data_IF_562629993675
#
_entry.id   IF_562629993675
#
_cell.length_a   1.000
_cell.length_b   1.000
_cell.length_c   1.000
_cell.angle_alpha   90.00
_cell.angle_beta   90.00
_cell.angle_gamma   90.00
#
_symmetry.space_group_name_H-M   'P 1'
#
loop_
_entity.id
_entity.type
_entity.pdbx_description
1 polymer ?
#
# COMPACT_ATOMS: atom_id res chain seq x y z
N UNK A 1 -5.84 25.44 20.75
CA UNK A 1 -6.76 25.00 19.07
C UNK A 1 -7.79 24.49 19.79
N UNK A 2 -8.63 25.40 19.00
CA UNK A 2 -10.15 24.90 19.47
C UNK A 2 -10.14 23.81 18.59
N UNK A 3 -11.47 23.06 18.76
CA UNK A 3 -11.32 21.37 18.25
C UNK A 3 -11.53 22.04 16.44
N UNK A 4 -12.35 22.79 15.86
CA UNK A 4 -12.34 23.48 14.63
C UNK A 4 -11.23 23.68 14.05
N UNK A 5 -9.79 24.05 14.59
CA UNK A 5 -8.63 24.37 14.10
C UNK A 5 -7.86 22.65 13.96
N UNK A 6 -8.15 21.53 14.74
CA UNK A 6 -7.43 20.44 14.93
C UNK A 6 -8.22 19.63 13.64
N UNK A 7 -9.12 19.36 13.28
CA UNK A 7 -9.91 18.41 12.65
C UNK A 7 -10.31 19.25 11.25
N UNK A 8 -10.15 20.26 11.26
CA UNK A 8 -10.10 20.78 9.60
C UNK A 8 -8.31 21.23 9.04
N UNK A 9 -7.70 21.01 10.45
CA UNK A 9 -6.17 21.08 9.74
C UNK A 9 -5.71 19.39 9.63
N UNK A 10 -6.05 18.66 10.37
CA UNK A 10 -6.29 17.19 10.16
C UNK A 10 -6.53 16.72 8.79
N UNK A 11 -7.78 17.28 7.98
CA UNK A 11 -8.12 17.13 7.06
C UNK A 11 -7.26 17.31 5.75
N UNK A 12 -6.78 18.77 5.96
CA UNK A 12 -5.92 19.84 5.13
C UNK A 12 -4.73 18.30 4.86
N UNK A 13 -4.08 18.05 5.78
CA UNK A 13 -2.73 17.27 6.25
C UNK A 13 -2.76 15.88 5.40
N UNK A 14 -4.46 15.60 5.94
CA UNK A 14 -4.42 14.03 4.92
C UNK A 14 -4.91 14.45 3.52
N UNK A 15 -5.20 14.96 3.35
CA UNK A 15 -5.91 15.30 1.45
C UNK A 15 -4.26 15.45 1.45
N UNK A 16 -3.10 16.35 1.83
CA UNK A 16 -2.00 16.74 1.20
C UNK A 16 -0.74 15.16 1.05
N UNK A 17 -0.87 14.95 2.12
CA UNK A 17 -0.20 13.42 1.67
C UNK A 17 -0.57 11.92 1.31
N UNK A 18 -2.61 12.42 1.36
CA UNK A 18 -3.29 11.85 0.16
C UNK A 18 -2.34 12.06 -1.69
N UNK A 19 -2.69 12.98 -2.16
CA UNK A 19 -1.54 14.17 -3.32
C UNK A 19 -0.37 13.66 -3.48
N UNK A 20 0.42 13.44 -1.97
CA UNK A 20 1.90 13.20 -2.06
C UNK A 20 2.05 11.25 -2.60
N UNK A 21 1.63 10.52 -1.44
CA UNK A 21 1.04 8.98 -1.85
C UNK A 21 0.91 9.25 -3.23
N UNK A 22 0.20 9.59 -3.79
CA UNK A 22 -0.13 9.04 -4.63
C UNK A 22 0.56 9.87 -6.23
N UNK A 23 1.37 10.56 -6.24
CA UNK A 23 2.39 11.07 -6.61
C UNK A 23 3.24 10.13 -6.48
N UNK A 24 3.53 9.48 -5.46
CA UNK A 24 4.90 8.40 -5.63
C UNK A 24 4.33 6.97 -5.63
N UNK A 25 3.21 6.36 -5.74
CA UNK A 25 2.56 5.70 -6.54
C UNK A 25 2.42 5.45 -8.48
N UNK A 26 1.99 6.84 -8.56
CA UNK A 26 2.15 6.92 -10.07
C UNK A 26 3.86 6.88 -10.79
N UNK A 27 4.64 7.58 -9.45
CA UNK A 27 5.78 7.34 -10.47
C UNK A 27 6.34 5.64 -9.95
N UNK A 28 5.92 4.89 -9.24
CA UNK A 28 6.32 3.96 -8.99
C UNK A 28 5.49 2.79 -9.96
N UNK A 29 4.67 3.12 -10.42
CA UNK A 29 3.62 2.36 -11.69
C UNK A 29 4.36 2.58 -12.93
N UNK A 30 4.70 3.70 -13.45
CA UNK A 30 5.35 4.35 -14.61
C UNK A 30 6.69 3.29 -14.28
N UNK A 31 7.61 3.56 -13.22
CA UNK A 31 9.05 2.68 -13.36
C UNK A 31 8.39 1.09 -13.84
N UNK A 32 7.44 0.33 -13.31
CA UNK A 32 7.37 -1.23 -13.48
C UNK A 32 6.77 -0.96 -14.61
N UNK A 33 5.97 0.13 -15.41
CA UNK A 33 5.35 -0.16 -17.22
C UNK A 33 6.47 0.09 -17.80
N UNK A 34 7.88 0.60 -17.53
CA UNK A 34 8.57 0.69 -18.08
C UNK A 34 9.69 -0.54 -18.77
N UNK A 35 9.90 -1.48 -17.82
CA UNK A 35 10.30 -2.31 -17.62
C UNK A 35 10.01 -3.69 -18.59
N UNK A 36 11.11 -4.43 -19.10
CA UNK A 36 10.40 -5.67 -20.45
C UNK A 36 9.61 -6.27 -19.32
N UNK A 37 8.76 -7.29 -19.73
CA UNK A 37 7.54 -8.25 -19.03
C UNK A 37 8.30 -9.11 -18.35
N UNK A 38 8.51 -9.79 -17.40
CA UNK A 38 9.52 -11.01 -17.13
C UNK A 38 8.50 -12.37 -18.11
N UNK A 39 9.24 -13.52 -18.74
CA UNK A 39 8.79 -14.21 -19.23
C UNK A 39 7.68 -15.32 -18.27
N UNK A 40 7.87 -15.14 -16.69
CA UNK A 40 7.00 -16.05 -15.84
C UNK A 40 6.00 -15.05 -15.39
N UNK A 41 5.61 -13.36 -15.92
CA UNK A 41 4.53 -12.37 -15.59
C UNK A 41 3.47 -12.58 -16.35
N UNK A 42 3.67 -13.28 -17.31
CA UNK A 42 2.16 -13.48 -18.25
C UNK A 42 1.35 -14.66 -17.57
N UNK A 43 1.70 -15.66 -16.62
CA UNK A 43 1.03 -16.76 -15.85
C UNK A 43 0.40 -16.55 -15.14
N UNK A 44 -1.08 -16.31 -14.86
CA UNK A 44 -1.45 -16.28 -13.75
C UNK A 44 -1.16 -17.35 -12.68
N UNK A 45 -1.10 -16.75 -11.45
CA UNK A 45 -0.30 -17.69 -10.28
C UNK A 45 1.27 -18.11 -9.95
N UNK A 46 1.92 -17.69 -11.50
CA UNK A 46 3.33 -17.71 -11.24
C UNK A 46 3.92 -17.18 -10.02
N UNK A 47 3.05 -16.05 -9.08
CA UNK A 47 4.10 -15.25 -8.50
C UNK A 47 3.73 -16.28 -7.16
N UNK A 48 2.60 -16.73 -6.96
CA UNK A 48 2.34 -17.75 -5.56
C UNK A 48 3.33 -18.80 -5.69
N UNK A 49 3.29 -19.51 -7.15
CA UNK A 49 4.03 -20.37 -6.58
C UNK A 49 5.52 -20.49 -6.07
N UNK A 50 5.99 -19.40 -7.46
CA UNK A 50 7.51 -18.78 -6.91
C UNK A 50 7.97 -18.29 -5.68
N UNK A 51 7.08 -17.88 -4.84
CA UNK A 51 7.07 -17.11 -3.59
C UNK A 51 6.70 -17.86 -2.59
N UNK A 52 6.45 -19.12 -2.89
CA UNK A 52 5.91 -20.12 -2.24
C UNK A 52 7.39 -21.21 -1.75
N UNK A 53 8.09 -21.43 -3.35
CA UNK A 53 9.12 -22.11 -3.50
C UNK A 53 10.54 -21.58 -2.73
N UNK A 54 10.71 -20.20 -2.92
CA UNK A 54 11.18 -19.01 -1.95
C UNK A 54 11.14 -19.48 -0.95
N UNK A 55 9.89 -19.33 -0.28
CA UNK A 55 9.45 -19.42 0.90
C UNK A 55 9.76 -21.23 2.05
N UNK A 56 9.79 -22.19 0.76
CA UNK A 56 10.30 -23.26 1.42
C UNK A 56 11.67 -23.73 1.20
N UNK A 57 12.34 -22.60 0.20
CA UNK A 57 13.54 -23.16 -0.08
C UNK A 57 13.59 -24.33 -1.22
N UNK A 58 12.44 -24.95 -1.77
CA UNK A 58 12.82 -25.68 -2.70
C UNK A 58 13.55 -25.38 -3.84
N UNK A 59 13.90 -26.27 -5.12
CA UNK A 59 14.79 -26.31 -5.97
C UNK A 59 14.08 -25.16 -7.42
N UNK A 60 14.70 -24.21 -7.40
CA UNK A 60 14.02 -23.39 -8.25
C UNK A 60 15.00 -23.59 -9.92
N UNK A 61 14.04 -23.28 -10.81
CA UNK A 61 15.17 -23.02 -12.57
C UNK A 61 15.97 -21.20 -12.07
N UNK A 62 16.36 -21.61 -12.51
CA UNK A 62 17.25 -19.74 -13.09
C UNK A 62 15.82 -18.46 -13.22
N UNK A 63 15.67 -19.16 -13.88
CA UNK A 63 13.80 -18.08 -14.56
C UNK A 63 13.33 -17.88 -13.41
N UNK A 64 13.17 -18.73 -12.58
CA UNK A 64 12.22 -18.73 -11.43
C UNK A 64 13.11 -17.94 -10.39
N UNK A 65 14.28 -18.09 -9.81
CA UNK A 65 15.59 -16.79 -9.49
C UNK A 65 15.59 -15.67 -9.96
N UNK A 66 15.39 -15.56 -11.15
CA UNK A 66 15.75 -14.14 -11.71
C UNK A 66 14.69 -13.46 -11.60
N UNK A 67 12.88 -14.19 -11.60
CA UNK A 67 11.50 -13.38 -11.04
C UNK A 67 11.00 -13.61 -9.78
N UNK A 68 11.81 -14.27 -8.81
CA UNK A 68 12.01 -14.22 -7.17
C UNK A 68 12.51 -13.00 -7.52
N UNK A 69 14.27 -12.56 -8.00
CA UNK A 69 14.14 -11.50 -7.25
C UNK A 69 13.81 -9.87 -7.17
N UNK A 70 13.18 -9.99 -8.98
CA UNK A 70 12.22 -8.82 -9.29
C UNK A 70 11.09 -8.94 -8.19
N UNK A 71 9.95 -9.97 -8.12
CA UNK A 71 9.19 -9.51 -7.28
C UNK A 71 9.39 -9.23 -5.72
N UNK A 72 10.30 -9.63 -5.25
CA UNK A 72 11.10 -9.25 -3.85
C UNK A 72 11.96 -8.02 -4.09
N UNK A 73 12.45 -7.32 -5.29
CA UNK A 73 12.81 -6.24 -5.07
C UNK A 73 12.14 -5.23 -5.24
N UNK A 74 11.08 -5.37 -5.89
CA UNK A 74 9.44 -4.54 -6.10
C UNK A 74 8.86 -4.24 -4.50
N UNK A 75 8.64 -5.70 -4.05
CA UNK A 75 7.88 -5.31 -2.86
C UNK A 75 8.84 -4.39 -2.09
N UNK A 76 10.16 -4.71 -1.83
CA UNK A 76 10.76 -4.05 -0.90
C UNK A 76 11.07 -2.55 -1.66
N UNK A 77 10.57 -2.07 -2.60
CA UNK A 77 10.85 -1.03 -3.25
C UNK A 77 10.83 0.45 -1.77
N UNK A 78 11.09 1.39 -1.91
CA UNK A 78 10.54 2.45 -0.85
C UNK A 78 8.99 2.76 -1.44
N UNK A 79 8.83 3.00 -2.49
CA UNK A 79 8.12 3.26 -3.54
C UNK A 79 6.44 2.70 -3.64
N UNK A 80 6.47 1.37 -3.40
CA UNK A 80 5.44 0.46 -3.28
C UNK A 80 5.00 0.70 -1.93
N UNK A 81 5.47 0.79 -0.83
CA UNK A 81 4.76 1.62 0.79
C UNK A 81 3.79 2.91 -0.17
N UNK A 82 4.22 3.72 -1.14
CA UNK A 82 3.25 4.54 -1.16
C UNK A 82 1.47 3.85 -1.65
N UNK A 83 1.52 3.04 -2.01
CA UNK A 83 0.49 2.66 -2.21
C UNK A 83 -0.06 2.05 -0.78
N UNK A 84 -0.25 1.23 0.14
CA UNK A 84 0.05 1.00 1.65
C UNK A 84 -0.78 2.48 2.26
N UNK A 85 0.24 3.34 2.17
CA UNK A 85 0.14 4.93 2.43
C UNK A 85 -1.04 5.75 1.86
N UNK A 86 -1.22 5.70 0.81
CA UNK A 86 -2.65 6.50 0.30
C UNK A 86 -3.42 5.83 0.29
N UNK A 87 -3.69 4.63 0.46
CA UNK A 87 -5.27 3.86 0.70
C UNK A 87 -5.27 4.33 2.56
N UNK A 88 -4.36 4.44 3.02
CA UNK A 88 -4.57 4.72 4.82
C UNK A 88 -4.86 6.40 5.11
N UNK A 89 -4.30 7.29 4.18
CA UNK A 89 -4.33 8.04 4.39
C UNK A 89 -5.81 9.00 3.66
N UNK A 90 -6.38 7.99 2.22
CA UNK A 90 -7.51 8.33 1.93
C UNK A 90 -8.74 7.96 3.24
N UNK A 91 -8.16 6.93 3.71
CA UNK A 91 -9.08 6.49 4.76
C UNK A 91 -9.39 7.81 5.95
N UNK A 92 -8.41 8.51 6.01
CA UNK A 92 -8.20 9.45 7.65
C UNK A 92 -8.71 10.25 6.84
N UNK A 93 -8.20 10.80 5.61
CA UNK A 93 -8.73 12.11 4.94
C UNK A 93 -10.67 12.04 5.06
N UNK A 94 -11.10 10.64 5.06
CA UNK A 94 -12.67 10.54 5.00
C UNK A 94 -13.26 11.17 6.67
N UNK A 95 -12.39 10.10 7.64
CA UNK A 95 -12.56 10.25 8.40
C UNK A 95 -12.84 11.84 9.71
N UNK A 96 -11.29 12.16 9.35
CA UNK A 96 -11.11 13.55 9.81
C UNK A 96 -12.08 14.63 9.23
N UNK A 97 -12.51 14.64 7.53
CA UNK A 97 -13.29 15.20 7.35
C UNK A 97 -14.76 15.41 7.48
N UNK A 98 -15.49 13.84 8.01
CA UNK A 98 -16.67 13.63 8.47
C UNK A 98 -16.40 13.77 10.08
N UNK A 99 -15.15 14.09 10.74
CA UNK A 99 -15.30 14.86 12.29
C UNK A 99 -15.25 16.53 12.02
N UNK A 100 -15.16 17.09 11.41
CA UNK A 100 -15.13 18.43 10.90
C UNK A 100 -16.18 18.98 10.14
N UNK A 101 -16.94 18.44 9.73
CA UNK A 101 -18.51 18.40 9.14
C UNK A 101 -19.27 18.03 10.39
N UNK A 102 -19.58 17.12 11.18
CA UNK A 102 -19.87 17.02 12.43
C UNK A 102 -19.99 18.65 13.11
N UNK A 103 -18.59 18.59 13.62
CA UNK A 103 -17.66 19.52 14.62
C UNK A 103 -18.70 21.35 14.17
N UNK A 104 -18.62 21.50 12.51
CA UNK A 104 -18.97 23.03 12.21
C UNK A 104 -20.42 23.21 11.52
N UNK A 105 -21.11 21.42 11.38
CA UNK A 105 -22.78 21.90 10.71
C UNK A 105 -23.72 21.27 12.15
N UNK A 106 -23.21 20.69 13.17
CA UNK A 106 -23.86 19.85 14.23
C UNK A 106 -24.14 18.66 13.90
N UNK A 107 -23.87 17.36 15.17
CA UNK A 107 -24.76 16.33 14.94
C UNK A 107 -24.07 15.47 15.84
N UNK A 108 -24.25 14.09 15.89
CA UNK A 108 -23.64 12.86 16.58
C UNK A 108 -22.26 11.78 15.79
N UNK A 109 -21.45 11.20 15.95
CA UNK A 109 -21.08 10.76 15.07
C UNK A 109 -21.84 8.88 14.81
N UNK A 110 -21.57 8.75 13.95
CA UNK A 110 -22.43 7.33 13.71
C UNK A 110 -21.10 6.30 12.65
N UNK A 111 -21.81 5.26 12.56
CA UNK A 111 -20.68 4.06 12.51
C UNK A 111 -20.19 4.64 10.82
N UNK A 112 -21.51 5.43 9.79
CA UNK A 112 -20.83 5.52 8.87
C UNK A 112 -19.43 6.73 8.75
N UNK A 113 -19.09 7.88 9.99
CA UNK A 113 -18.37 8.59 10.31
C UNK A 113 -16.85 7.77 10.36
N UNK A 114 -16.90 6.52 10.55
CA UNK A 114 -16.02 5.87 10.72
C UNK A 114 -15.85 4.36 9.58
N UNK A 115 -16.53 4.65 8.38
CA UNK A 115 -16.02 3.89 7.34
C UNK A 115 -14.85 3.75 6.47
N UNK A 116 -14.28 5.19 7.05
CA UNK A 116 -12.54 5.14 6.72
C UNK A 116 -11.81 4.25 7.46
N UNK A 117 -12.31 3.71 8.41
CA UNK A 117 -11.83 2.85 9.33
C UNK A 117 -10.80 1.44 8.09
N UNK A 118 -11.90 0.80 7.81
CA UNK A 118 -12.30 -0.40 6.73
C UNK A 118 -10.68 -0.18 5.83
N UNK A 119 -10.50 0.88 5.60
CA UNK A 119 -9.03 0.58 3.90
C UNK A 119 -8.14 1.16 5.04
N UNK A 120 -7.82 1.47 6.06
CA UNK A 120 -6.94 2.02 6.98
C UNK A 120 -6.63 0.40 7.43
N UNK A 121 -7.57 -0.30 8.07
CA UNK A 121 -7.43 -1.60 8.42
C UNK A 121 -6.77 -2.68 6.82
N UNK A 122 -7.23 -2.28 6.12
CA UNK A 122 -6.56 -3.13 4.71
C UNK A 122 -5.78 -3.02 4.30
N UNK A 123 -4.98 -0.92 4.50
CA UNK A 123 -3.79 -0.92 3.72
C UNK A 123 -2.95 -1.30 4.81
N UNK A 124 -2.61 -1.26 6.26
CA UNK A 124 -1.94 -2.23 7.06
C UNK A 124 -1.56 -3.79 6.49
N UNK A 125 -2.75 -4.72 6.80
CA UNK A 125 -2.53 -5.83 6.00
C UNK A 125 -1.78 -5.84 4.84
N UNK A 126 -2.15 -4.80 3.58
CA UNK A 126 -1.30 -4.68 2.18
C UNK A 126 -0.13 -4.21 2.75
N UNK A 127 0.29 -3.73 3.55
CA UNK A 127 1.61 -3.39 4.02
C UNK A 127 2.41 -4.22 4.43
N UNK A 128 1.98 -5.31 5.40
CA UNK A 128 2.38 -6.61 5.96
C UNK A 128 2.57 -7.48 4.83
N UNK A 129 1.78 -7.83 4.26
CA UNK A 129 2.32 -8.42 3.05
C UNK A 129 3.45 -7.91 1.98
N UNK A 130 3.58 -7.27 1.42
CA UNK A 130 4.52 -6.33 1.24
C UNK A 130 6.29 -6.26 1.84
N UNK A 131 6.22 -6.18 3.12
CA UNK A 131 6.81 -6.21 3.96
C UNK A 131 7.26 -7.69 4.52
N UNK A 132 6.34 -8.74 4.27
CA UNK A 132 6.76 -10.15 4.54
C UNK A 132 7.51 -10.56 3.17
N UNK A 133 7.20 -10.52 2.16
CA UNK A 133 7.19 -10.39 0.40
C UNK A 133 8.89 -9.88 0.62
N UNK A 134 9.47 -8.65 0.81
CA UNK A 134 10.78 -8.02 0.99
C UNK A 134 11.49 -8.54 1.91
N UNK A 135 11.14 -9.31 2.34
CA UNK A 135 11.85 -10.08 3.54
C UNK A 135 12.34 -11.52 2.73
N UNK A 136 11.62 -12.21 2.01
CA UNK A 136 12.05 -13.41 1.14
C UNK A 136 13.65 -13.03 0.29
N UNK A 137 13.75 -12.02 0.52
CA UNK A 137 15.08 -11.44 -0.08
C UNK A 137 16.46 -12.48 0.17
N UNK A 138 16.56 -12.84 1.61
CA UNK A 138 17.61 -13.32 2.44
C UNK A 138 17.13 -14.88 2.08
N UNK A 139 16.27 -14.99 1.86
CA UNK A 139 15.74 -16.72 1.00
C UNK A 139 16.17 -17.22 -0.62
N UNK A 140 16.36 -15.99 -0.69
CA UNK A 140 16.21 -15.79 -3.08
C UNK A 140 18.21 -16.57 -3.08
N UNK A 141 17.90 -17.72 -3.54
CA UNK A 141 19.27 -17.59 -3.95
C UNK A 141 20.47 -17.01 -4.84
#
# INVERSE_FOLDING_TARGET
>A
MTGIELWGGLTILAGLMALICLACVFVYIRGLERRPPAALGEQVGAHKAVLAKVREGQPMSQDEIDYAKELVSDAGSPLAYAIPALLFTMGFFYVVGCMYELQVHGGHPSFRTFIGGIPMLTSLNIFGQLHRVARLKKRVP
#
